data_IF_146505387173
#
_entry.id   IF_146505387173
#
_cell.length_a   1.000
_cell.length_b   1.000
_cell.length_c   1.000
_cell.angle_alpha   90.00
_cell.angle_beta   90.00
_cell.angle_gamma   90.00
#
_symmetry.space_group_name_H-M   'P 1'
#
loop_
_entity.id
_entity.type
_entity.pdbx_description
1 polymer ?
#
# COMPACT_ATOMS: atom_id res chain seq x y z
N UNK A 1 -66.92 35.81 10.53
CA UNK A 1 -68.16 34.92 10.52
C UNK A 1 -67.29 33.36 10.30
N UNK A 2 -67.12 32.43 11.03
CA UNK A 2 -66.87 31.01 10.88
C UNK A 2 -65.33 30.38 10.39
N UNK A 3 -64.44 30.23 11.31
CA UNK A 3 -64.36 29.45 11.92
C UNK A 3 -64.75 27.80 11.71
N UNK A 4 -63.33 27.35 10.57
CA UNK A 4 -63.08 26.14 11.17
C UNK A 4 -61.59 25.39 10.64
N UNK A 5 -60.94 24.45 11.37
CA UNK A 5 -59.81 23.91 10.79
C UNK A 5 -60.11 22.48 10.49
N UNK A 6 -59.43 21.57 9.69
CA UNK A 6 -58.60 20.34 9.44
C UNK A 6 -57.69 20.41 8.16
N UNK A 7 -56.63 20.09 8.21
CA UNK A 7 -56.47 18.63 9.27
C UNK A 7 -55.53 17.64 8.34
N UNK A 8 -54.17 18.10 8.26
CA UNK A 8 -52.82 16.96 8.88
C UNK A 8 -52.65 16.34 7.69
N UNK A 9 -51.26 16.06 7.74
CA UNK A 9 -49.99 14.88 7.79
C UNK A 9 -50.08 14.07 6.35
N UNK A 10 -48.75 13.82 5.68
CA UNK A 10 -47.90 13.39 5.46
C UNK A 10 -47.90 11.64 4.98
N UNK A 11 -47.02 12.18 3.33
CA UNK A 11 -46.07 10.96 3.70
C UNK A 11 -46.63 9.43 3.15
N UNK A 12 -46.62 8.99 1.91
CA UNK A 12 -46.85 8.03 1.28
C UNK A 12 -46.48 7.60 0.24
N UNK A 13 -44.72 6.71 -0.17
CA UNK A 13 -43.96 6.04 -0.97
C UNK A 13 -44.17 5.98 -2.11
N UNK A 14 -43.39 6.61 -3.28
CA UNK A 14 -43.11 5.52 -4.28
C UNK A 14 -41.80 5.66 -5.18
N UNK A 15 -40.84 6.24 -5.17
CA UNK A 15 -39.73 5.94 -5.79
C UNK A 15 -38.70 5.10 -5.45
N UNK A 16 -38.67 3.90 -5.54
CA UNK A 16 -37.68 2.87 -5.15
C UNK A 16 -36.73 2.69 -6.98
N UNK A 17 -35.92 3.55 -6.44
CA UNK A 17 -34.44 2.91 -7.90
C UNK A 17 -33.73 2.46 -7.35
N UNK A 18 -33.27 1.00 -7.88
CA UNK A 18 -32.38 0.27 -7.80
C UNK A 18 -31.08 0.95 -8.05
N UNK A 19 -29.71 1.21 -7.38
CA UNK A 19 -28.19 1.18 -7.59
C UNK A 19 -28.31 -0.50 -6.95
N UNK A 20 -27.87 -1.01 -8.53
CA UNK A 20 -26.59 -2.05 -8.55
C UNK A 20 -25.52 -1.65 -9.87
N UNK A 21 -24.65 -1.32 -9.75
CA UNK A 21 -23.79 -0.78 -10.78
C UNK A 21 -22.86 -2.02 -11.20
N UNK A 22 -22.61 -2.02 -12.22
CA UNK A 22 -22.08 -2.53 -13.57
C UNK A 22 -20.77 -2.98 -12.68
N UNK A 23 -20.69 -4.10 -12.01
CA UNK A 23 -19.25 -4.96 -11.90
C UNK A 23 -18.03 -5.49 -12.97
N UNK A 24 -18.68 -4.87 -14.01
CA UNK A 24 -17.74 -5.47 -14.97
C UNK A 24 -16.55 -4.45 -15.51
N UNK A 25 -16.97 -3.02 -15.46
CA UNK A 25 -16.12 -1.63 -15.68
C UNK A 25 -14.37 -1.93 -15.05
N UNK A 26 -14.90 -2.57 -13.79
CA UNK A 26 -13.60 -2.40 -12.69
C UNK A 26 -12.26 -3.44 -13.30
N UNK A 27 -12.95 -4.25 -13.67
CA UNK A 27 -12.33 -5.77 -13.97
C UNK A 27 -11.70 -5.43 -15.49
N UNK A 28 -11.53 -4.91 -16.26
CA UNK A 28 -11.21 -4.36 -17.75
C UNK A 28 -10.21 -3.19 -17.50
N UNK A 29 -10.19 -2.03 -16.39
CA UNK A 29 -9.71 -0.85 -16.45
C UNK A 29 -7.87 -1.26 -15.25
N UNK A 30 -8.40 -2.55 -14.78
CA UNK A 30 -7.12 -3.03 -13.93
C UNK A 30 -6.49 -3.52 -14.67
N UNK A 31 -6.98 -4.73 -15.70
CA UNK A 31 -6.05 -5.13 -16.73
C UNK A 31 -5.29 -4.43 -17.58
N UNK A 32 -5.83 -3.34 -17.78
CA UNK A 32 -5.49 -2.31 -18.83
C UNK A 32 -4.39 -1.60 -18.81
N UNK A 33 -4.44 -0.87 -16.84
CA UNK A 33 -3.20 -0.56 -16.04
C UNK A 33 -2.66 -1.21 -15.94
N UNK A 34 -2.19 -2.75 -15.72
CA UNK A 34 -1.14 -3.80 -15.89
C UNK A 34 -0.27 -3.80 -17.07
N UNK A 35 -1.22 -4.13 -17.99
CA UNK A 35 -0.36 -4.31 -19.53
C UNK A 35 0.21 -3.09 -20.13
N UNK A 36 -0.50 -1.91 -20.19
CA UNK A 36 -0.06 -0.83 -20.18
C UNK A 36 1.78 -0.55 -19.23
N UNK A 37 1.50 -0.54 -17.66
CA UNK A 37 2.58 -0.51 -17.16
C UNK A 37 3.69 -1.35 -17.30
N UNK A 38 3.40 -2.68 -17.63
CA UNK A 38 4.04 -3.80 -18.03
C UNK A 38 4.81 -3.38 -19.24
N UNK A 39 4.50 -2.51 -20.46
CA UNK A 39 5.32 -2.09 -22.04
C UNK A 39 6.13 -0.95 -21.20
N UNK A 40 5.37 -0.01 -20.45
CA UNK A 40 6.18 1.58 -20.68
C UNK A 40 7.08 0.72 -19.90
N UNK A 41 7.51 -0.17 -18.87
CA UNK A 41 8.42 -1.10 -18.30
C UNK A 41 9.58 -1.62 -18.77
N UNK A 42 9.56 -2.38 -19.45
CA UNK A 42 10.28 -2.71 -21.25
C UNK A 42 10.79 -1.92 -21.53
N UNK A 43 10.13 -0.94 -22.52
CA UNK A 43 10.42 0.34 -23.08
C UNK A 43 11.65 1.12 -22.21
N UNK A 44 11.50 1.68 -21.26
CA UNK A 44 11.92 2.34 -19.98
C UNK A 44 13.50 2.05 -20.13
N UNK A 45 13.64 0.37 -19.54
CA UNK A 45 14.36 -0.96 -19.56
C UNK A 45 15.63 -1.01 -20.88
N UNK A 46 14.78 -0.70 -21.95
CA UNK A 46 15.60 -0.77 -23.21
C UNK A 46 16.19 0.38 -24.02
N UNK A 47 15.40 1.45 -23.40
CA UNK A 47 15.66 3.02 -23.62
C UNK A 47 17.41 3.07 -22.83
N UNK A 48 17.11 2.45 -21.44
CA UNK A 48 18.32 2.71 -20.79
C UNK A 48 19.50 1.78 -21.07
N UNK A 49 19.50 0.74 -21.70
CA UNK A 49 20.28 -0.41 -22.20
C UNK A 49 20.98 0.66 -23.85
N UNK A 50 19.67 1.01 -24.60
CA UNK A 50 20.53 1.78 -25.69
C UNK A 50 21.38 3.04 -25.22
N UNK A 51 21.11 3.87 -24.59
CA UNK A 51 21.62 4.99 -23.57
C UNK A 51 23.02 4.20 -22.51
N UNK A 52 23.04 3.12 -21.86
CA UNK A 52 24.46 2.66 -21.73
C UNK A 52 25.45 2.37 -22.81
N UNK A 53 24.95 1.99 -24.44
CA UNK A 53 25.75 2.06 -25.28
C UNK A 53 26.67 3.52 -25.34
N UNK A 54 25.89 4.65 -25.37
CA UNK A 54 26.70 5.77 -25.39
C UNK A 54 27.74 6.99 -24.65
N UNK A 55 27.58 5.99 -23.67
CA UNK A 55 28.81 5.76 -22.38
C UNK A 55 29.82 5.18 -22.61
N UNK A 56 31.05 6.35 -23.61
CA UNK A 56 32.30 6.01 -24.21
C UNK A 56 33.11 5.19 -22.42
N UNK A 57 33.20 5.50 -21.27
CA UNK A 57 34.23 5.17 -20.47
C UNK A 57 33.27 4.18 -19.92
N UNK A 58 33.97 2.65 -20.18
CA UNK A 58 33.51 1.63 -19.82
C UNK A 58 33.29 1.11 -18.37
N UNK A 59 33.83 2.09 -17.86
CA UNK A 59 34.31 1.93 -16.21
C UNK A 59 33.15 2.21 -15.50
N UNK A 60 32.57 3.56 -16.53
CA UNK A 60 31.06 4.27 -15.97
C UNK A 60 30.11 3.48 -16.45
N UNK A 61 30.27 2.81 -17.46
CA UNK A 61 28.74 2.09 -17.60
C UNK A 61 28.96 0.86 -17.02
N UNK A 62 29.81 0.33 -16.39
CA UNK A 62 29.51 -0.66 -15.63
C UNK A 62 29.12 -0.42 -13.99
N UNK A 63 29.98 0.45 -14.09
CA UNK A 63 29.40 0.97 -12.19
C UNK A 63 27.79 1.45 -12.79
N UNK A 64 27.66 1.87 -13.47
CA UNK A 64 25.82 2.98 -13.51
C UNK A 64 24.62 1.29 -13.67
N UNK A 65 25.48 0.23 -14.78
CA UNK A 65 24.95 -0.78 -14.64
C UNK A 65 24.55 -1.59 -13.44
N UNK A 66 25.83 -1.47 -12.78
CA UNK A 66 25.92 -1.94 -10.90
C UNK A 66 24.47 -1.85 -10.71
N UNK A 67 24.72 -0.06 -10.06
CA UNK A 67 24.28 0.64 -9.24
C UNK A 67 22.39 0.25 -9.40
N UNK A 68 22.23 0.26 -11.62
CA UNK A 68 21.02 0.06 -11.39
C UNK A 68 20.21 -1.39 -10.74
N UNK A 69 21.06 -2.36 -11.30
CA UNK A 69 20.80 -3.77 -10.76
C UNK A 69 20.86 -3.80 -8.79
N UNK A 70 21.61 -3.03 -8.54
CA UNK A 70 21.66 -2.97 -6.92
C UNK A 70 20.39 -2.25 -6.40
N UNK A 71 19.88 -1.56 -6.88
CA UNK A 71 18.73 -0.32 -6.48
C UNK A 71 17.89 -1.26 -6.72
N UNK A 72 17.02 -2.10 -8.29
CA UNK A 72 16.02 -3.34 -8.33
C UNK A 72 16.58 -4.28 -7.15
N UNK A 73 17.24 -5.21 -6.87
CA UNK A 73 17.76 -5.72 -5.80
C UNK A 73 17.42 -5.36 -4.16
N UNK A 74 17.20 -4.25 -4.20
CA UNK A 74 17.26 -3.59 -3.06
C UNK A 74 15.39 -2.94 -2.55
N UNK A 75 15.18 -3.17 -3.50
CA UNK A 75 13.93 -2.78 -3.73
C UNK A 75 13.05 -4.01 -3.39
N UNK A 76 13.37 -4.98 -4.41
CA UNK A 76 12.85 -6.43 -3.84
C UNK A 76 13.16 -6.96 -2.45
N UNK A 77 14.15 -6.62 -2.15
CA UNK A 77 14.68 -7.04 -1.00
C UNK A 77 14.07 -6.59 0.59
N UNK A 78 14.03 -5.46 0.45
CA UNK A 78 12.88 -5.01 1.63
C UNK A 78 11.25 -4.61 1.29
N UNK A 79 11.30 -4.98 0.32
CA UNK A 79 9.65 -4.87 0.14
C UNK A 79 9.15 -6.46 0.11
N UNK A 80 9.90 -7.53 0.36
CA UNK A 80 9.99 -8.97 0.56
C UNK A 80 9.74 -8.99 2.46
N UNK A 81 10.87 -8.03 2.99
CA UNK A 81 10.91 -8.35 4.03
C UNK A 81 9.97 -7.28 4.92
N UNK A 82 9.58 -6.43 4.20
CA UNK A 82 8.41 -6.05 4.56
C UNK A 82 7.39 -6.69 4.62
N UNK A 83 6.58 -7.11 3.32
CA UNK A 83 5.55 -8.10 3.07
C UNK A 83 5.91 -9.46 4.27
N UNK A 84 7.05 -9.99 4.67
CA UNK A 84 6.97 -11.12 5.86
C UNK A 84 6.50 -10.46 7.71
N UNK A 85 7.12 -9.56 7.53
CA UNK A 85 6.80 -8.86 9.01
C UNK A 85 5.06 -8.26 8.65
N UNK A 86 4.35 -7.42 7.84
CA UNK A 86 3.16 -7.41 7.74
C UNK A 86 2.45 -8.98 7.77
N UNK A 87 2.85 -10.02 7.39
CA UNK A 87 2.23 -11.39 7.57
C UNK A 87 2.26 -11.88 9.35
N UNK A 88 3.45 -11.45 9.98
CA UNK A 88 3.36 -11.87 11.30
C UNK A 88 2.50 -11.10 11.57
N UNK A 89 2.48 -9.91 11.65
CA UNK A 89 1.75 -9.07 12.25
C UNK A 89 0.15 -9.26 12.12
N UNK A 90 -0.30 -9.79 11.25
CA UNK A 90 -1.73 -10.27 10.66
C UNK A 90 -1.83 -11.50 11.54
N UNK A 91 -1.06 -12.18 11.56
CA UNK A 91 -1.27 -13.63 12.38
C UNK A 91 -0.96 -13.41 13.79
N UNK A 92 -0.11 -12.25 14.45
CA UNK A 92 -0.42 -12.06 15.66
C UNK A 92 -2.04 -11.02 16.18
N UNK A 93 -2.64 -10.74 15.15
CA UNK A 93 -3.74 -9.72 14.92
C UNK A 93 -4.98 -10.83 15.43
N UNK A 94 -4.67 -11.61 14.45
CA UNK A 94 -5.79 -13.07 14.51
C UNK A 94 -5.76 -13.40 16.25
N UNK A 95 -4.37 -13.72 16.85
CA UNK A 95 -4.72 -14.53 18.21
C UNK A 95 -5.67 -13.58 19.11
N UNK A 96 -5.13 -12.12 18.90
CA UNK A 96 -5.29 -11.17 19.81
C UNK A 96 -7.25 -11.26 20.07
N UNK A 97 -7.59 -11.18 18.16
CA UNK A 97 -9.29 -11.02 18.09
C UNK A 97 -9.84 -12.74 18.71
N UNK A 98 -9.24 -13.53 18.46
CA UNK A 98 -9.81 -14.61 18.93
C UNK A 98 -9.40 -15.08 20.40
N UNK A 99 -8.39 -14.21 21.29
CA UNK A 99 -8.90 -14.23 22.81
C UNK A 99 -9.54 -13.27 23.00
N UNK A 100 -9.96 -12.24 22.40
CA UNK A 100 -11.02 -11.12 22.60
C UNK A 100 -12.48 -12.41 22.71
N UNK A 101 -12.57 -12.47 21.53
CA UNK A 101 -13.91 -13.63 21.53
C UNK A 101 -13.93 -13.95 22.75
N UNK A 102 -13.06 -15.26 23.35
CA UNK A 102 -12.80 -16.08 24.83
C UNK A 102 -13.20 -15.22 25.47
N UNK A 103 -12.89 -13.63 26.05
CA UNK A 103 -12.81 -12.91 27.18
C UNK A 103 -14.40 -12.52 26.78
N UNK A 104 -14.98 -12.30 25.60
CA UNK A 104 -16.36 -12.00 25.39
C UNK A 104 -17.45 -13.04 25.91
N UNK A 105 -17.03 -14.48 25.62
CA UNK A 105 -18.06 -15.17 26.14
C UNK A 105 -17.84 -15.53 27.58
N UNK A 106 -16.88 -14.54 28.92
CA UNK A 106 -17.03 -14.53 29.67
C UNK A 106 -17.66 -13.47 30.59
N UNK A 107 -17.86 -12.72 29.93
CA UNK A 107 -18.79 -11.33 29.98
C UNK A 107 -17.87 -10.60 30.34
N UNK A 108 -16.80 -10.28 29.63
CA UNK A 108 -15.68 -9.11 29.95
C UNK A 108 -16.22 -8.07 29.04
N UNK A 109 -15.82 -6.96 29.14
CA UNK A 109 -16.01 -5.64 28.11
C UNK A 109 -14.57 -5.53 27.45
N UNK A 110 -14.56 -6.27 26.00
CA UNK A 110 -13.73 -6.10 25.05
C UNK A 110 -13.80 -4.87 23.77
N UNK A 111 -14.77 -3.63 24.05
CA UNK A 111 -15.08 -2.77 23.60
C UNK A 111 -13.81 -2.12 22.71
N UNK A 112 -13.01 -1.84 24.09
CA UNK A 112 -11.44 -1.36 23.66
C UNK A 112 -10.39 -2.54 22.44
N UNK A 113 -11.00 -3.47 22.99
CA UNK A 113 -9.63 -4.50 22.25
C UNK A 113 -10.24 -4.65 20.61
N UNK A 114 -11.82 -4.47 20.75
CA UNK A 114 -12.44 -4.58 19.29
C UNK A 114 -11.93 -3.09 18.33
N UNK A 115 -12.07 -2.24 19.11
CA UNK A 115 -11.75 -0.95 18.63
C UNK A 115 -10.06 -0.89 17.88
N UNK A 116 -9.47 -1.18 19.38
CA UNK A 116 -7.79 -1.30 18.25
C UNK A 116 -7.60 -2.30 17.68
N UNK A 117 -8.76 -3.64 17.61
CA UNK A 117 -8.09 -4.64 16.35
C UNK A 117 -8.53 -3.96 15.06
N UNK A 118 -9.62 -3.12 15.14
CA UNK A 118 -9.98 -3.00 13.84
C UNK A 118 -9.07 -1.52 13.04
N UNK A 119 -8.32 -0.75 13.89
CA UNK A 119 -7.37 -0.15 14.00
C UNK A 119 -6.33 -0.61 13.14
N UNK A 120 -5.66 -1.81 14.30
CA UNK A 120 -4.52 -2.84 13.49
C UNK A 120 -4.69 -3.40 12.25
N UNK A 121 -5.72 -3.84 11.67
CA UNK A 121 -6.22 -4.30 10.68
C UNK A 121 -6.42 -3.38 9.35
N UNK A 122 -6.67 -2.12 9.16
CA UNK A 122 -6.40 -0.88 8.91
C UNK A 122 -5.36 -0.39 8.27
N UNK A 123 -4.58 -0.31 9.36
CA UNK A 123 -3.16 -0.19 9.10
C UNK A 123 -2.30 -0.85 8.70
N UNK A 124 -2.54 -2.12 9.30
CA UNK A 124 -1.72 -3.58 8.10
C UNK A 124 -2.10 -3.67 6.81
N UNK A 125 -3.66 -3.44 6.15
CA UNK A 125 -3.55 -2.95 4.74
C UNK A 125 -3.29 -2.05 4.34
N UNK A 126 -3.02 -0.76 4.54
CA UNK A 126 -2.80 0.04 4.04
C UNK A 126 -1.60 -0.05 3.86
N UNK A 127 -0.71 -0.79 4.88
CA UNK A 127 1.17 -0.91 5.10
C UNK A 127 0.90 -2.33 3.63
N UNK A 128 0.54 -2.90 3.72
CA UNK A 128 0.31 -3.92 2.99
C UNK A 128 -0.29 -3.64 1.20
N UNK A 129 -0.57 -2.37 0.93
CA UNK A 129 -1.30 -1.86 -0.05
C UNK A 129 0.43 -1.08 -0.63
N UNK A 130 0.82 -0.57 0.01
CA UNK A 130 1.98 0.56 -0.20
C UNK A 130 3.34 -0.30 -0.20
N UNK A 131 3.16 -1.14 0.68
CA UNK A 131 4.56 -2.32 0.32
C UNK A 131 4.62 -3.08 -1.24
N UNK A 132 3.11 -3.27 -1.61
CA UNK A 132 2.62 -3.64 -2.69
C UNK A 132 3.09 -3.13 -4.37
N UNK A 133 2.55 -2.12 -3.61
CA UNK A 133 2.70 -0.59 -5.20
C UNK A 133 4.15 -0.51 -5.05
N UNK A 134 5.35 0.04 -4.01
CA UNK A 134 6.36 -0.37 -3.66
C UNK A 134 7.27 -0.73 -4.57
N UNK A 135 6.82 -2.67 -4.55
CA UNK A 135 7.29 -3.60 -5.24
C UNK A 135 7.02 -3.81 -6.74
N UNK A 136 6.36 -2.79 -6.97
CA UNK A 136 6.13 -2.77 -8.74
C UNK A 136 6.89 -1.84 -9.24
N UNK A 137 7.42 -1.14 -8.58
CA UNK A 137 8.26 0.30 -9.05
C UNK A 137 9.53 -0.59 -9.41
N UNK A 138 10.27 0.19 -10.88
CA UNK A 138 11.28 0.24 -11.41
C UNK A 138 12.32 1.59 -10.93
N UNK A 139 13.72 1.36 -10.82
CA UNK A 139 14.40 2.16 -10.93
C UNK A 139 15.23 2.12 -12.11
N UNK A 140 14.63 2.94 -12.75
CA UNK A 140 15.52 2.71 -14.08
C UNK A 140 16.29 4.87 -14.19
N UNK A 141 17.42 4.21 -14.43
CA UNK A 141 18.12 5.78 -14.50
C UNK A 141 17.80 6.14 -15.44
N UNK A 142 17.57 7.09 -15.89
CA UNK A 142 17.62 8.03 -17.36
C UNK A 142 18.83 8.80 -17.31
N UNK A 143 19.63 8.44 -18.13
CA UNK A 143 21.05 8.90 -18.88
C UNK A 143 20.45 10.02 -19.41
N UNK A 144 21.07 11.68 -19.00
CA UNK A 144 20.59 13.12 -19.39
C UNK A 144 22.10 13.00 -20.75
N UNK A 145 23.47 12.74 -20.27
CA UNK A 145 24.49 12.52 -20.57
C UNK A 145 25.81 11.85 -19.89
N UNK A 146 26.49 11.68 -20.66
CA UNK A 146 27.93 11.11 -20.30
C UNK A 146 28.53 11.80 -18.82
N UNK A 147 28.32 13.41 -19.00
CA UNK A 147 29.30 13.77 -17.54
C UNK A 147 27.85 13.82 -16.47
N UNK A 148 26.74 14.42 -16.87
CA UNK A 148 25.42 14.15 -16.06
C UNK A 148 25.27 12.94 -15.15
N UNK A 149 25.57 11.86 -15.86
CA UNK A 149 25.38 10.34 -15.43
C UNK A 149 25.29 9.81 -13.68
N UNK A 150 26.51 10.26 -13.37
CA UNK A 150 26.54 10.35 -11.72
C UNK A 150 25.60 10.76 -10.63
N UNK A 151 25.32 11.94 -11.66
CA UNK A 151 23.68 13.01 -10.88
C UNK A 151 22.68 11.92 -11.07
N UNK A 152 22.39 11.82 -12.51
CA UNK A 152 21.37 11.16 -12.54
C UNK A 152 20.69 10.18 -11.66
N UNK A 153 21.82 8.95 -11.50
CA UNK A 153 22.11 7.72 -10.87
C UNK A 153 21.97 8.33 -9.21
N UNK A 154 22.17 9.39 -8.78
CA UNK A 154 22.23 9.79 -7.37
C UNK A 154 21.09 10.28 -7.39
N UNK A 155 20.52 10.84 -8.02
CA UNK A 155 18.80 11.58 -8.06
C UNK A 155 17.88 9.53 -7.87
N UNK A 156 17.53 8.72 -8.97
CA UNK A 156 17.23 7.96 -8.95
C UNK A 156 17.44 7.02 -7.42
N UNK A 157 18.80 7.26 -6.88
CA UNK A 157 19.19 6.24 -5.86
C UNK A 157 18.40 6.87 -4.45
N UNK A 158 18.33 8.58 -4.79
CA UNK A 158 17.65 9.44 -3.40
C UNK A 158 16.22 9.25 -3.40
N UNK A 159 15.30 8.86 -4.82
CA UNK A 159 13.80 8.40 -4.87
C UNK A 159 13.66 7.19 -4.64
N UNK A 160 14.59 5.87 -4.60
CA UNK A 160 14.76 4.60 -4.06
C UNK A 160 14.57 4.77 -2.47
N UNK A 161 15.51 5.37 -1.56
CA UNK A 161 15.57 5.87 -0.48
C UNK A 161 14.40 6.14 0.41
N UNK A 162 14.11 7.49 -0.20
CA UNK A 162 12.79 7.87 -0.16
C UNK A 162 11.04 7.04 0.18
N UNK A 163 11.03 6.60 -1.02
CA UNK A 163 10.02 5.60 -0.99
C UNK A 163 10.05 4.44 -0.24
N UNK A 164 11.49 3.87 -0.50
CA UNK A 164 11.33 2.62 1.00
C UNK A 164 11.35 3.22 2.39
N UNK A 165 11.78 4.78 2.57
CA UNK A 165 11.53 5.31 4.22
C UNK A 165 9.67 5.47 4.41
N UNK A 166 8.85 5.59 3.33
CA UNK A 166 7.49 5.93 3.60
C UNK A 166 7.02 5.14 3.66
N UNK A 167 7.46 3.91 2.45
CA UNK A 167 6.92 2.76 2.90
C UNK A 167 7.18 2.20 4.23
N UNK A 168 8.05 1.86 4.76
CA UNK A 168 9.02 1.40 6.01
C UNK A 168 8.18 1.85 7.17
N UNK A 169 7.94 3.23 7.10
CA UNK A 169 7.03 4.31 8.16
C UNK A 169 5.62 3.84 8.57
N UNK A 170 4.80 3.11 7.27
CA UNK A 170 3.65 2.70 7.46
C UNK A 170 3.37 1.67 7.92
N UNK A 171 4.84 0.43 7.60
CA UNK A 171 5.26 -0.69 8.22
C UNK A 171 5.36 -0.77 9.89
N UNK A 172 6.05 0.11 10.37
CA UNK A 172 5.93 0.93 11.42
C UNK A 172 4.42 1.25 12.07
N UNK A 173 3.88 1.86 11.63
CA UNK A 173 2.30 2.19 12.30
C UNK A 173 1.65 1.05 12.61
N UNK A 174 1.59 0.27 11.09
CA UNK A 174 1.22 -0.71 11.64
C UNK A 174 1.40 -1.94 12.94
N UNK A 175 3.00 -2.01 13.06
CA UNK A 175 3.06 -2.69 14.23
C UNK A 175 2.93 -2.27 15.07
N UNK A 176 2.92 -0.39 15.20
CA UNK A 176 2.32 -0.25 16.86
C UNK A 176 0.78 -0.04 16.86
N UNK A 177 -0.12 0.22 16.08
CA UNK A 177 -1.40 -0.65 16.31
C UNK A 177 -1.54 -1.89 16.83
N UNK A 178 -0.63 -2.77 15.88
CA UNK A 178 -0.72 -4.18 16.63
C UNK A 178 -0.67 -4.09 18.21
N UNK A 179 0.54 -3.57 18.45
CA UNK A 179 1.15 -3.46 20.15
C UNK A 179 -0.09 -3.15 20.95
N UNK A 180 -0.85 -1.84 20.20
CA UNK A 180 -2.28 -1.50 20.72
C UNK A 180 -2.93 -1.74 21.20
N UNK A 181 -3.32 -3.13 20.02
CA UNK A 181 -4.34 -3.97 20.27
C UNK A 181 -3.78 -5.25 21.11
N UNK A 182 -2.78 -5.40 21.68
CA UNK A 182 -2.24 -6.90 22.35
C UNK A 182 -2.35 -6.40 23.85
N UNK A 183 -1.97 -4.86 24.07
CA UNK A 183 -1.91 -3.95 25.45
C UNK A 183 -3.61 -3.90 25.87
N UNK A 184 -4.31 -3.62 24.78
CA UNK A 184 -5.46 -3.76 25.13
C UNK A 184 -6.43 -4.97 25.41
N UNK A 185 -5.89 -5.71 24.96
CA UNK A 185 -5.95 -7.16 25.64
C UNK A 185 -5.62 -7.57 26.87
N UNK A 186 -4.41 -7.51 26.94
CA UNK A 186 -4.16 -7.57 28.12
C UNK A 186 -4.54 -6.74 29.35
N UNK A 187 -4.86 -6.12 29.28
CA UNK A 187 -5.58 -5.06 30.24
C UNK A 187 -6.96 -5.52 30.31
N UNK A 188 -7.51 -6.70 29.65
CA UNK A 188 -9.22 -7.10 30.02
C UNK A 188 -9.15 -8.64 30.29
N UNK A 189 -7.70 -9.19 30.07
CA UNK A 189 -7.54 -10.64 30.34
C UNK A 189 -7.07 -10.97 32.09
#
# INVERSE_FOLDING_TARGET
MFDQLAGLLLVGLGLRNPVTGNVAGEATDRKETHASRTADLKERRDQFKEKLLTIRDERKKTIVERVANRMSQVNTNRTNQMTKHLGTMSEILKKVASRAATAKEKDKDTSSVDSAVAAAQAAISAAQTAVSAQAGKEYVVTISSETGVGQDVKNTMNTLQSDIKGVYAQVVAAREAVRTAVKALAAVL
#
